data_IF_500324559185
#
_entry.id   IF_500324559185
#
_cell.length_a   1.000
_cell.length_b   1.000
_cell.length_c   1.000
_cell.angle_alpha   90.00
_cell.angle_beta   90.00
_cell.angle_gamma   90.00
#
_symmetry.space_group_name_H-M   'P 1'
#
loop_
_entity.id
_entity.type
_entity.pdbx_description
1 polymer ?
#
# COMPACT_ATOMS: atom_id res chain seq x y z
N UNK A 1 8.70 -33.71 -0.55
CA UNK A 1 9.86 -32.85 -1.44
C UNK A 1 11.09 -32.99 -1.00
N UNK A 2 12.29 -33.35 -1.79
CA UNK A 2 13.40 -33.82 -1.73
C UNK A 2 13.93 -32.58 -1.76
N UNK A 3 15.37 -32.47 -0.29
CA UNK A 3 16.29 -31.97 -0.20
C UNK A 3 17.31 -31.15 -1.35
N UNK A 4 17.39 -31.95 -2.21
CA UNK A 4 17.70 -31.26 -3.72
C UNK A 4 17.33 -29.89 -4.32
N UNK A 5 15.55 -30.36 -4.45
CA UNK A 5 14.72 -29.65 -4.93
C UNK A 5 14.86 -28.12 -3.63
N UNK A 6 14.58 -28.37 -2.50
CA UNK A 6 15.44 -27.23 -1.71
C UNK A 6 15.82 -25.97 -2.12
N UNK A 7 17.44 -27.44 -2.36
CA UNK A 7 18.27 -26.24 -2.54
C UNK A 7 18.49 -25.41 -4.13
N UNK A 8 17.91 -26.29 -5.15
CA UNK A 8 18.24 -25.37 -6.06
C UNK A 8 16.96 -24.25 -6.23
N UNK A 9 15.91 -24.60 -5.60
CA UNK A 9 14.67 -22.83 -4.97
C UNK A 9 15.30 -21.92 -3.98
N UNK A 10 16.53 -22.94 -3.21
CA UNK A 10 17.22 -21.44 -2.74
C UNK A 10 18.23 -21.01 -3.34
N UNK A 11 18.90 -21.21 -4.24
CA UNK A 11 19.74 -21.10 -5.08
C UNK A 11 19.18 -20.34 -5.97
N UNK A 12 18.23 -20.39 -6.83
CA UNK A 12 17.35 -19.49 -7.37
C UNK A 12 16.87 -17.79 -6.90
N UNK A 13 16.49 -17.72 -5.79
CA UNK A 13 16.39 -16.27 -5.28
C UNK A 13 17.12 -15.74 -4.44
N UNK A 14 17.15 -14.27 -4.53
CA UNK A 14 18.15 -13.50 -4.20
C UNK A 14 18.50 -13.52 -2.65
N UNK A 15 19.42 -13.26 -1.59
CA UNK A 15 19.89 -13.21 -0.91
C UNK A 15 18.55 -12.35 -0.21
N UNK A 16 18.53 -13.19 0.91
CA UNK A 16 17.53 -12.28 1.81
C UNK A 16 16.02 -12.54 1.47
N UNK A 17 15.47 -12.89 0.20
CA UNK A 17 14.14 -13.51 -0.10
C UNK A 17 13.38 -14.36 1.11
N UNK A 18 13.68 -15.11 1.76
CA UNK A 18 13.04 -16.07 2.57
C UNK A 18 12.54 -15.36 3.85
N UNK A 19 13.24 -14.59 4.42
CA UNK A 19 13.19 -13.36 5.77
C UNK A 19 12.04 -12.60 5.48
N UNK A 20 12.02 -11.87 4.33
CA UNK A 20 11.33 -10.97 4.00
C UNK A 20 10.08 -11.24 4.07
N UNK A 21 9.83 -12.36 2.52
CA UNK A 21 8.41 -13.58 2.57
C UNK A 21 7.74 -13.70 3.35
N UNK A 22 8.81 -13.89 4.40
CA UNK A 22 8.12 -14.38 6.09
C UNK A 22 7.17 -13.13 6.24
N UNK A 23 8.38 -12.32 6.96
CA UNK A 23 7.62 -10.82 7.53
C UNK A 23 6.31 -10.35 6.62
N UNK A 24 6.24 -10.50 5.44
CA UNK A 24 5.14 -9.38 4.78
C UNK A 24 3.69 -10.66 4.62
N UNK A 25 4.24 -12.26 4.33
CA UNK A 25 2.76 -13.01 5.14
C UNK A 25 2.68 -12.88 6.03
N UNK A 26 3.87 -12.51 7.06
CA UNK A 26 3.03 -12.42 8.48
C UNK A 26 1.90 -11.45 8.72
N UNK A 27 3.01 -10.61 8.34
CA UNK A 27 2.08 -9.04 8.62
C UNK A 27 0.75 -9.07 7.86
N UNK A 28 0.69 -9.86 6.51
CA UNK A 28 -0.79 -9.79 5.98
C UNK A 28 -1.64 -10.13 6.96
N UNK A 29 -1.53 -12.22 7.43
CA UNK A 29 -2.59 -13.03 8.28
C UNK A 29 -2.44 -12.17 9.52
N UNK A 30 -1.72 -11.34 10.47
CA UNK A 30 -1.93 -10.40 11.43
C UNK A 30 -2.62 -9.24 11.29
N UNK A 31 -2.56 -8.47 9.94
CA UNK A 31 -2.99 -7.56 9.75
C UNK A 31 -4.66 -7.36 9.49
N UNK A 32 -4.80 -8.72 8.87
CA UNK A 32 -6.39 -9.11 8.24
C UNK A 32 -7.07 -9.93 9.97
N UNK A 33 -6.53 -10.96 11.06
CA UNK A 33 -6.84 -10.95 12.17
C UNK A 33 -6.93 -9.56 13.11
N UNK A 34 -6.15 -8.37 13.02
CA UNK A 34 -6.72 -7.53 13.52
C UNK A 34 -7.47 -6.49 13.47
N UNK A 35 -7.82 -6.50 11.74
CA UNK A 35 -8.89 -6.08 10.99
C UNK A 35 -10.62 -6.92 11.36
N UNK A 36 -10.10 -7.70 11.53
CA UNK A 36 -11.56 -9.01 11.16
C UNK A 36 -11.87 -9.28 13.09
N UNK A 37 -11.54 -9.42 13.85
CA UNK A 37 -11.14 -9.84 15.09
C UNK A 37 -12.29 -9.23 16.32
N UNK A 38 -12.59 -7.47 16.00
CA UNK A 38 -12.94 -6.59 17.06
C UNK A 38 -14.58 -6.81 15.64
N UNK A 39 -14.30 -6.96 14.44
CA UNK A 39 -15.92 -7.18 14.00
C UNK A 39 -16.20 -8.53 14.95
N UNK A 40 -15.90 -9.61 14.64
CA UNK A 40 -16.11 -10.92 14.44
C UNK A 40 -16.13 -11.22 15.77
N UNK A 41 -16.13 -10.91 16.48
CA UNK A 41 -16.27 -11.36 18.17
C UNK A 41 -17.10 -10.18 18.61
N UNK A 42 -17.87 -9.28 18.04
CA UNK A 42 -19.21 -8.84 18.52
C UNK A 42 -18.72 -7.24 19.49
N UNK A 43 -17.10 -7.48 19.44
CA UNK A 43 -16.68 -6.22 20.66
C UNK A 43 -16.82 -4.48 19.84
N UNK A 44 -16.39 -4.65 18.58
CA UNK A 44 -17.01 -3.35 17.91
C UNK A 44 -17.94 -3.65 16.84
N UNK A 45 -19.07 -2.80 17.54
CA UNK A 45 -20.30 -2.84 16.55
C UNK A 45 -19.96 -1.66 15.28
N UNK A 46 -21.01 -2.08 14.33
CA UNK A 46 -20.75 -1.40 12.83
C UNK A 46 -20.40 -0.18 12.53
N UNK A 47 -21.06 0.88 13.39
CA UNK A 47 -20.64 2.16 13.86
C UNK A 47 -19.01 2.07 13.82
N UNK A 48 -18.78 1.88 15.15
CA UNK A 48 -17.50 1.56 15.50
C UNK A 48 -16.44 1.10 15.14
N UNK A 49 -16.54 0.05 14.11
CA UNK A 49 -15.72 -1.04 13.01
C UNK A 49 -15.87 0.03 11.86
N UNK A 50 -16.98 0.80 11.48
CA UNK A 50 -16.47 1.79 10.35
C UNK A 50 -15.58 2.94 10.69
N UNK A 51 -15.60 3.84 11.88
CA UNK A 51 -15.30 4.65 12.14
C UNK A 51 -13.32 4.46 12.74
N UNK A 52 -12.94 3.07 12.97
CA UNK A 52 -11.98 1.90 13.03
C UNK A 52 -10.95 2.06 11.83
N UNK A 53 -11.64 1.19 10.65
CA UNK A 53 -11.48 0.94 9.22
C UNK A 53 -11.05 2.22 8.70
N UNK A 54 -12.29 3.37 8.50
CA UNK A 54 -12.01 4.93 7.75
C UNK A 54 -10.65 5.76 8.48
N UNK A 55 -10.06 5.29 9.68
CA UNK A 55 -8.98 5.25 9.63
C UNK A 55 -7.68 4.86 9.12
N UNK A 56 -8.16 3.12 9.26
CA UNK A 56 -6.74 2.76 8.70
C UNK A 56 -7.04 3.35 6.93
N UNK A 57 -7.93 3.26 6.55
CA UNK A 57 -7.48 3.77 4.98
C UNK A 57 -7.08 5.42 4.91
N UNK A 58 -7.76 6.05 5.49
CA UNK A 58 -7.16 7.00 5.72
C UNK A 58 -5.40 7.20 5.78
N UNK A 59 -5.34 6.35 6.73
CA UNK A 59 -4.22 6.27 7.20
C UNK A 59 -3.09 5.55 6.06
N UNK A 60 -3.84 5.03 5.31
CA UNK A 60 -2.91 3.83 4.14
C UNK A 60 -2.98 4.80 2.81
N UNK A 61 -3.67 6.03 3.14
CA UNK A 61 -3.56 7.32 2.06
C UNK A 61 -2.01 7.88 2.36
N UNK A 62 -1.84 8.32 3.59
CA UNK A 62 -0.88 9.08 4.04
C UNK A 62 0.54 8.44 4.66
N UNK A 63 0.37 7.44 5.00
CA UNK A 63 1.74 6.96 5.40
C UNK A 63 2.87 6.17 3.86
N UNK A 64 1.92 4.99 3.19
CA UNK A 64 2.53 4.82 2.45
C UNK A 64 2.63 5.62 0.93
N UNK A 65 1.89 6.92 1.02
CA UNK A 65 1.25 7.63 0.06
C UNK A 65 3.13 8.80 0.19
N UNK A 66 2.95 9.23 1.50
CA UNK A 66 4.72 9.67 1.33
C UNK A 66 5.79 9.90 1.95
N UNK A 67 5.42 8.45 2.20
CA UNK A 67 7.11 7.81 2.75
C UNK A 67 7.69 5.95 1.60
N UNK A 68 6.67 5.67 1.21
CA UNK A 68 6.75 4.70 0.15
C UNK A 68 8.32 4.90 -0.80
N UNK A 69 8.10 6.13 -1.16
CA UNK A 69 9.05 6.66 -2.27
C UNK A 69 10.62 7.06 -1.52
N UNK A 70 10.22 7.67 -0.32
CA UNK A 70 11.25 7.51 0.29
C UNK A 70 11.94 6.46 0.72
N UNK A 71 11.23 5.42 1.39
CA UNK A 71 12.15 4.02 1.29
C UNK A 71 12.69 3.72 0.46
N UNK A 72 12.80 3.73 -0.71
CA UNK A 72 12.63 3.13 -2.21
C UNK A 72 13.94 4.15 -2.39
N UNK A 73 13.86 5.27 -2.83
CA UNK A 73 15.01 5.66 -3.04
C UNK A 73 16.20 6.13 -1.87
N UNK A 74 16.07 5.94 -0.54
CA UNK A 74 17.14 5.30 0.11
C UNK A 74 17.40 4.28 0.26
N UNK A 75 17.13 3.73 -0.08
CA UNK A 75 17.37 2.05 -0.07
C UNK A 75 18.39 1.93 -1.28
N UNK A 76 18.16 2.39 -2.19
CA UNK A 76 18.86 2.66 -3.26
C UNK A 76 19.83 2.88 -3.22
N UNK A 77 20.18 4.57 -2.70
CA UNK A 77 20.72 5.48 -2.46
C UNK A 77 21.84 4.96 -1.31
N UNK A 78 21.43 4.47 -0.28
CA UNK A 78 22.41 3.32 0.53
C UNK A 78 22.91 2.29 -0.12
N UNK A 79 22.45 1.28 -0.22
CA UNK A 79 23.00 0.12 -1.65
C UNK A 79 24.19 1.22 -2.67
N UNK A 80 23.66 1.71 -2.96
CA UNK A 80 24.88 2.68 -3.97
C UNK A 80 26.02 3.28 -3.12
N UNK A 81 25.87 3.69 -2.17
CA UNK A 81 27.02 4.13 -0.87
C UNK A 81 27.81 2.63 -0.46
N UNK A 82 26.56 1.95 0.22
CA UNK A 82 27.69 0.49 0.28
C UNK A 82 28.18 -0.54 -0.54
N UNK A 83 28.26 -0.37 -2.12
CA UNK A 83 28.75 -0.89 -3.24
C UNK A 83 30.09 -0.02 -3.66
N UNK A 84 30.42 1.49 -3.38
CA UNK A 84 31.19 1.93 -3.07
C UNK A 84 32.44 2.40 -2.06
N UNK A 85 31.64 1.98 -0.88
CA UNK A 85 32.49 1.68 0.46
C UNK A 85 32.66 3.14 1.10
N UNK A 86 31.22 3.88 0.61
CA UNK A 86 31.24 5.44 1.58
C UNK A 86 30.35 5.61 3.09
N UNK A 87 31.10 5.88 3.80
CA UNK A 87 29.92 6.13 4.86
C UNK A 87 28.53 6.64 4.51
N UNK A 88 27.79 6.09 5.58
CA UNK A 88 26.20 6.47 5.77
C UNK A 88 25.71 7.58 6.06
N UNK A 89 26.68 7.71 7.30
CA UNK A 89 25.70 8.58 8.37
C UNK A 89 25.58 10.89 7.67
N UNK A 90 26.28 11.46 6.60
CA UNK A 90 25.75 12.08 5.84
C UNK A 90 24.30 11.74 5.13
N UNK A 91 24.65 10.88 4.51
CA UNK A 91 23.23 10.15 3.98
C UNK A 91 21.81 10.01 4.81
N UNK A 92 22.15 9.10 5.94
CA UNK A 92 21.04 9.20 6.92
C UNK A 92 20.55 10.82 7.50
N UNK A 93 21.61 12.04 7.93
CA UNK A 93 20.68 13.21 8.35
C UNK A 93 19.87 13.34 6.77
N UNK A 94 20.44 13.86 5.61
CA UNK A 94 19.93 13.80 4.73
C UNK A 94 18.68 13.26 4.66
N UNK A 95 18.25 11.55 4.98
CA UNK A 95 16.92 10.96 4.78
C UNK A 95 15.97 11.73 6.05
N UNK A 96 17.20 11.41 7.38
CA UNK A 96 16.10 12.22 8.45
C UNK A 96 15.13 13.66 8.06
N UNK A 97 16.23 14.41 7.32
CA UNK A 97 15.72 15.50 6.52
C UNK A 97 14.03 15.79 5.83
N UNK A 98 14.41 14.79 4.93
CA UNK A 98 13.15 13.94 3.99
C UNK A 98 12.34 13.59 4.50
N UNK A 99 12.52 13.23 5.60
CA UNK A 99 11.44 12.34 6.55
C UNK A 99 10.46 13.19 7.20
N UNK A 100 11.32 14.26 7.85
CA UNK A 100 11.02 15.40 8.65
C UNK A 100 9.78 16.33 8.16
N UNK A 101 10.08 16.67 6.71
CA UNK A 101 9.62 17.47 5.75
C UNK A 101 8.15 16.48 5.45
N UNK A 102 8.13 15.06 4.94
CA UNK A 102 7.15 14.52 5.02
C UNK A 102 6.27 14.01 6.07
N UNK A 103 7.00 14.56 7.47
CA UNK A 103 6.11 14.00 9.05
C UNK A 103 5.56 15.57 8.75
N UNK A 104 6.00 16.57 8.46
CA UNK A 104 5.61 17.97 8.56
C UNK A 104 4.21 17.96 7.83
N UNK A 105 4.23 17.72 6.74
CA UNK A 105 3.21 17.66 5.45
C UNK A 105 1.83 16.70 6.08
N UNK A 106 2.40 15.62 6.51
CA UNK A 106 1.28 14.55 6.79
C UNK A 106 1.00 14.83 7.95
N UNK A 107 1.55 15.38 8.92
CA UNK A 107 0.57 16.01 10.52
C UNK A 107 -0.08 17.06 10.05
N UNK A 108 0.27 17.87 8.86
CA UNK A 108 -0.61 18.85 8.50
C UNK A 108 -1.98 18.57 7.98
N UNK A 109 -1.99 17.78 6.79
CA UNK A 109 -2.96 17.13 6.35
C UNK A 109 -3.71 16.14 7.59
N UNK A 110 -3.23 14.80 8.27
CA UNK A 110 -3.70 14.52 9.46
C UNK A 110 -4.43 15.24 10.27
N UNK A 111 -3.81 16.40 10.54
CA UNK A 111 -4.63 17.30 11.50
C UNK A 111 -5.94 18.10 10.61
N UNK A 112 -5.85 18.08 9.29
CA UNK A 112 -6.77 18.55 8.90
C UNK A 112 -7.38 17.88 8.23
N UNK A 113 -7.89 16.49 8.13
CA UNK A 113 -8.65 15.22 7.70
C UNK A 113 -9.32 15.12 9.05
N UNK A 114 -8.11 15.04 10.23
CA UNK A 114 -9.11 14.81 11.67
C UNK A 114 -10.03 16.05 12.13
N UNK A 115 -9.92 17.39 11.94
CA UNK A 115 -10.30 18.43 12.17
C UNK A 115 -11.81 18.45 11.58
N UNK A 116 -11.87 18.44 9.79
CA UNK A 116 -12.78 18.14 8.71
C UNK A 116 -13.97 17.17 8.94
N UNK A 117 -12.66 16.15 9.06
CA UNK A 117 -13.75 15.10 8.93
C UNK A 117 -14.13 13.70 10.29
N UNK A 118 -13.92 15.11 11.52
CA UNK A 118 -13.83 14.51 12.73
C UNK A 118 -15.32 13.67 13.34
N UNK A 119 -16.54 13.97 12.32
CA UNK A 119 -17.76 13.34 12.47
C UNK A 119 -17.56 12.22 11.39
N UNK A 120 -17.49 12.69 10.24
CA UNK A 120 -17.61 11.84 9.13
C UNK A 120 -16.75 11.05 8.79
N UNK A 121 -15.41 11.02 9.25
CA UNK A 121 -14.69 9.64 9.17
C UNK A 121 -14.11 9.00 10.60
N UNK A 122 -14.58 9.57 11.95
CA UNK A 122 -14.12 9.57 12.77
C UNK A 122 -15.45 8.93 13.89
N UNK A 123 -17.03 9.30 13.69
CA UNK A 123 -17.93 9.16 14.38
C UNK A 123 -17.48 10.24 15.87
N UNK A 124 -16.75 11.33 15.27
CA UNK A 124 -16.71 12.60 16.68
C UNK A 124 -15.73 11.88 17.82
N UNK A 125 -14.87 10.83 17.69
CA UNK A 125 -13.85 10.07 18.23
C UNK A 125 -12.22 10.88 18.09
N UNK A 126 -12.39 11.68 19.70
CA UNK A 126 -10.61 12.44 18.91
C UNK A 126 -9.82 11.40 19.51
N UNK A 127 -9.77 10.22 19.80
CA UNK A 127 -9.04 9.12 20.11
C UNK A 127 -8.43 8.92 18.69
N UNK A 128 -9.47 8.55 17.63
CA UNK A 128 -9.16 8.10 16.22
C UNK A 128 -8.14 9.82 15.65
N UNK A 129 -8.82 10.56 16.13
CA UNK A 129 -7.59 11.76 15.04
C UNK A 129 -6.71 11.78 15.88
N UNK A 130 -6.56 11.58 17.51
CA UNK A 130 -4.65 11.50 17.98
C UNK A 130 -4.37 10.35 17.32
N UNK A 131 -4.69 9.47 17.20
CA UNK A 131 -4.31 7.83 16.52
C UNK A 131 -3.82 8.24 14.99
N UNK A 132 -4.22 9.27 14.13
CA UNK A 132 -4.09 9.33 13.23
C UNK A 132 -2.67 10.27 12.86
N UNK A 133 -3.13 11.14 13.75
CA UNK A 133 -1.22 12.20 14.03
C UNK A 133 -0.73 11.73 14.29
N UNK A 134 -0.37 10.63 15.60
CA UNK A 134 0.48 9.79 15.91
C UNK A 134 0.97 8.96 14.90
N UNK A 135 0.36 8.23 14.20
CA UNK A 135 0.86 7.37 12.84
C UNK A 135 1.83 7.94 11.84
N UNK A 136 1.38 9.15 11.75
CA UNK A 136 2.35 9.66 10.90
C UNK A 136 3.66 9.72 11.17
N UNK A 137 4.56 10.41 12.26
CA UNK A 137 5.83 10.14 12.68
C UNK A 137 6.39 8.73 12.49
N UNK A 138 5.09 7.85 13.13
CA UNK A 138 5.58 6.46 13.33
C UNK A 138 5.71 5.18 11.71
N UNK A 139 4.82 5.73 11.17
CA UNK A 139 4.86 5.34 9.93
C UNK A 139 6.24 6.31 8.64
N UNK A 140 6.26 7.55 9.48
CA UNK A 140 7.61 7.96 8.76
C UNK A 140 9.00 7.37 9.06
N UNK A 141 9.29 7.28 10.28
CA UNK A 141 10.47 6.57 10.69
C UNK A 141 10.23 4.97 10.41
N UNK A 142 9.57 4.24 10.32
CA UNK A 142 9.37 3.23 10.12
C UNK A 142 10.00 2.91 8.55
N UNK A 143 9.35 3.69 7.76
CA UNK A 143 9.74 3.52 5.97
C UNK A 143 11.54 4.60 6.21
N UNK A 144 11.74 5.03 6.91
CA UNK A 144 12.91 5.62 6.54
C UNK A 144 14.00 4.55 7.25
N UNK A 145 13.69 3.98 7.96
CA UNK A 145 14.46 2.49 8.85
C UNK A 145 14.38 1.23 8.01
N UNK A 146 12.95 1.67 7.01
CA UNK A 146 13.13 -0.04 6.58
C UNK A 146 13.65 0.47 5.28
N UNK A 147 14.38 1.57 4.44
CA UNK A 147 15.13 1.89 3.28
C UNK A 147 16.50 1.77 3.94
N UNK A 148 17.19 1.89 5.03
CA UNK A 148 18.23 1.70 5.51
C UNK A 148 18.62 0.39 5.65
N UNK A 149 17.74 -0.52 6.10
CA UNK A 149 17.84 -2.00 6.71
C UNK A 149 18.00 -2.34 4.96
N UNK A 150 16.60 -2.66 4.45
CA UNK A 150 16.73 -2.79 3.08
C UNK A 150 18.26 -2.37 2.06
N UNK A 151 18.81 -1.39 2.26
CA UNK A 151 19.69 -0.27 0.84
C UNK A 151 21.32 -1.18 1.59
N UNK A 152 21.58 -0.91 3.17
CA UNK A 152 22.51 -1.84 3.82
C UNK A 152 22.25 -3.53 3.80
N UNK A 153 21.95 -4.36 2.96
CA UNK A 153 21.54 -6.08 2.58
C UNK A 153 21.20 -6.22 3.95
N UNK A 154 20.44 -5.85 4.89
CA UNK A 154 20.34 -6.50 5.99
C UNK A 154 18.63 -6.91 5.87
N UNK A 155 18.01 -7.96 5.35
CA UNK A 155 17.08 -8.30 4.61
C UNK A 155 16.30 -9.22 5.78
N UNK A 156 17.53 -9.59 6.30
CA UNK A 156 16.35 -9.91 8.03
C UNK A 156 15.58 -9.06 9.17
N UNK A 157 16.02 -7.86 8.85
CA UNK A 157 15.87 -6.70 9.79
C UNK A 157 14.94 -6.06 8.84
N UNK A 158 15.19 -6.06 7.60
CA UNK A 158 13.91 -5.26 6.71
C UNK A 158 12.76 -6.36 7.10
N UNK A 159 13.28 -7.77 6.85
CA UNK A 159 11.50 -8.57 7.32
C UNK A 159 10.96 -8.32 9.09
N UNK A 160 11.62 -7.87 9.46
CA UNK A 160 11.34 -8.16 10.98
C UNK A 160 10.44 -7.16 11.09
N UNK A 161 10.68 -5.74 10.21
CA UNK A 161 9.77 -4.89 10.16
C UNK A 161 8.33 -4.77 9.60
N UNK A 162 8.20 -5.69 8.75
CA UNK A 162 6.73 -6.38 8.56
C UNK A 162 6.10 -7.37 9.64
N UNK A 163 7.01 -8.07 9.91
CA UNK A 163 6.49 -9.15 10.96
C UNK A 163 6.08 -9.08 12.44
N UNK A 164 7.17 -7.59 12.42
CA UNK A 164 7.07 -6.85 13.89
C UNK A 164 5.84 -6.18 13.86
N UNK A 165 5.55 -5.22 12.91
CA UNK A 165 4.50 -4.51 13.03
C UNK A 165 2.77 -5.16 12.49
N UNK A 166 2.79 -6.34 12.06
CA UNK A 166 1.69 -6.96 12.12
C UNK A 166 1.58 -7.97 13.85
N UNK A 167 2.53 -8.60 14.18
CA UNK A 167 2.45 -9.09 15.14
C UNK A 167 2.19 -8.65 16.85
N UNK A 168 3.12 -7.33 16.37
CA UNK A 168 2.74 -6.04 17.81
C UNK A 168 1.25 -5.52 17.65
N UNK A 169 1.08 -5.03 16.81
CA UNK A 169 -0.61 -4.82 16.29
C UNK A 169 -1.65 -6.04 17.18
N UNK A 170 -1.11 -6.82 16.73
CA UNK A 170 -1.81 -8.49 17.22
C UNK A 170 -2.30 -8.63 18.50
N UNK A 171 -0.71 -8.43 19.42
CA UNK A 171 -0.48 -8.28 20.55
C UNK A 171 -1.39 -7.43 21.48
N UNK A 172 -1.35 -6.14 20.91
CA UNK A 172 -1.66 -4.81 21.34
C UNK A 172 -2.92 -4.94 21.48
N UNK A 173 -4.06 -5.74 20.53
CA UNK A 173 -5.42 -5.91 20.16
C UNK A 173 -5.38 -6.97 21.47
N UNK A 174 -5.34 -8.20 21.40
CA UNK A 174 -5.83 -9.26 21.96
C UNK A 174 -6.23 -9.04 23.54
N UNK A 175 -5.55 -8.31 24.31
CA UNK A 175 -5.76 -7.62 25.56
C UNK A 175 -6.87 -6.59 25.81
N UNK A 176 -7.08 -5.85 24.53
CA UNK A 176 -8.49 -4.96 24.09
C UNK A 176 -9.54 -5.45 23.50
N UNK A 177 -9.72 -6.74 23.29
CA UNK A 177 -10.35 -7.71 22.96
C UNK A 177 -10.84 -8.30 24.32
N UNK A 178 -10.07 -9.01 24.90
CA UNK A 178 -10.80 -9.52 26.25
C UNK A 178 -11.01 -8.74 26.93
N UNK A 179 -10.50 -7.51 27.50
CA UNK A 179 -11.23 -6.46 27.98
C UNK A 179 -12.71 -5.97 27.39
N UNK A 180 -12.99 -6.44 26.40
CA UNK A 180 -14.14 -6.14 25.89
C UNK A 180 -13.91 -4.77 25.56
N UNK A 181 -13.05 -3.47 25.00
CA UNK A 181 -13.09 -2.44 24.69
C UNK A 181 -13.72 -1.80 23.46
N UNK A 182 -15.04 -2.08 23.52
CA UNK A 182 -15.89 -1.67 22.65
C UNK A 182 -15.92 -0.44 21.86
N UNK A 183 -14.78 0.52 21.92
CA UNK A 183 -14.68 1.67 21.25
C UNK A 183 -13.66 1.51 20.29
N UNK A 184 -13.58 2.46 18.97
CA UNK A 184 -12.66 2.27 18.22
C UNK A 184 -11.21 2.86 18.64
N UNK A 185 -11.16 3.89 19.50
CA UNK A 185 -10.31 4.76 19.49
C UNK A 185 -8.67 3.54 20.29
N UNK A 186 -9.12 2.62 21.16
CA UNK A 186 -7.94 1.84 21.37
C UNK A 186 -7.27 1.03 20.39
N UNK A 187 -8.02 0.60 19.45
CA UNK A 187 -7.65 -0.20 17.76
C UNK A 187 -6.78 1.29 17.12
N UNK A 188 -7.16 2.10 17.14
CA UNK A 188 -6.69 3.15 15.96
C UNK A 188 -5.18 3.31 16.78
N UNK A 189 -5.18 3.50 18.01
CA UNK A 189 -4.17 3.76 19.28
C UNK A 189 -2.78 2.41 18.51
N UNK A 190 -3.19 1.21 18.54
CA UNK A 190 -2.29 0.36 18.16
C UNK A 190 -2.02 0.34 17.14
N UNK A 191 -2.43 0.78 15.74
CA UNK A 191 -2.43 0.91 14.70
C UNK A 191 -0.76 2.48 14.64
N UNK A 192 -1.16 3.05 15.70
CA UNK A 192 -0.42 4.17 15.30
C UNK A 192 0.95 4.27 16.56
N UNK A 193 1.44 2.75 16.94
CA UNK A 193 2.40 2.77 17.70
C UNK A 193 3.11 1.32 17.10
N UNK A 194 2.26 0.52 16.99
CA UNK A 194 2.88 -0.54 15.73
C UNK A 194 4.10 -0.58 15.09
N UNK A 195 4.03 0.58 14.25
CA UNK A 195 5.15 0.72 13.46
C UNK A 195 6.32 1.19 14.22
N UNK A 196 6.06 1.90 15.31
CA UNK A 196 7.62 2.72 15.39
C UNK A 196 8.47 1.36 16.51
N UNK A 197 7.41 0.49 17.31
CA UNK A 197 8.05 -1.12 18.23
C UNK A 197 8.49 -2.02 16.93
N UNK A 198 7.85 -1.79 16.32
CA UNK A 198 8.64 -2.89 14.83
C UNK A 198 9.91 -2.66 13.98
N UNK A 199 9.62 -1.14 14.30
CA UNK A 199 11.28 -0.68 13.68
C UNK A 199 12.34 -0.71 15.00
N UNK A 200 11.99 -0.39 15.86
CA UNK A 200 12.74 -0.69 17.17
C UNK A 200 13.06 -1.90 17.71
N UNK A 201 12.28 -2.92 17.54
CA UNK A 201 13.15 -4.10 17.31
C UNK A 201 13.66 -4.54 16.62
N UNK A 202 13.20 -4.61 15.06
CA UNK A 202 14.21 -4.57 13.80
C UNK A 202 15.67 -4.38 14.30
N UNK A 203 15.97 -2.63 14.28
CA UNK A 203 16.99 -2.23 14.65
C UNK A 203 17.58 -2.14 16.27
N UNK A 204 17.07 -3.12 16.98
CA UNK A 204 17.84 -3.69 18.00
C UNK A 204 18.59 -5.07 17.94
N UNK A 205 17.61 -5.69 16.76
CA UNK A 205 18.35 -7.23 16.04
C UNK A 205 19.06 -6.85 15.61
N UNK A 206 19.44 -5.68 14.60
CA UNK A 206 20.05 -5.65 13.47
C UNK A 206 20.19 -4.19 12.71
N UNK A 207 21.59 -4.15 13.61
CA UNK A 207 22.46 -2.39 13.67
C UNK A 207 23.29 -2.01 12.26
N UNK A 208 22.51 -1.08 11.39
CA UNK A 208 23.17 -0.68 10.53
C UNK A 208 24.57 0.38 11.25
N UNK A 209 25.45 0.33 10.37
CA UNK A 209 26.83 1.19 10.75
C UNK A 209 26.73 2.42 9.81
N UNK A 210 26.74 3.68 10.74
CA UNK A 210 26.54 4.81 10.35
C UNK A 210 28.22 5.28 10.06
N UNK A 211 28.65 5.23 9.22
CA UNK A 211 30.42 5.67 9.10
C UNK A 211 30.23 7.02 8.57
N UNK A 212 31.24 7.90 9.33
CA UNK A 212 31.38 8.66 8.37
C UNK A 212 31.72 8.95 6.72
N UNK A 213 31.61 9.78 6.17
CA UNK A 213 31.89 9.64 4.79
C UNK A 213 31.48 10.84 3.86
N UNK A 214 31.86 11.18 3.29
CA UNK A 214 31.67 12.48 1.65
C UNK A 214 30.19 12.83 1.91
N UNK A 215 30.01 14.34 1.52
CA UNK A 215 28.65 15.30 1.77
C UNK A 215 28.33 14.24 0.81
N UNK A 216 26.51 14.39 0.46
CA UNK A 216 25.27 13.46 -0.33
C UNK A 216 25.52 14.86 -1.59
N UNK A 217 25.30 14.25 -2.56
CA UNK A 217 25.54 15.13 -3.69
C UNK A 217 23.84 14.92 -4.06
N UNK A 218 23.15 16.04 -4.67
CA UNK A 218 21.54 16.56 -4.43
C UNK A 218 21.06 15.42 -5.66
N UNK A 219 22.05 15.43 -6.64
CA UNK A 219 21.79 13.90 -7.55
C UNK A 219 21.65 12.65 -6.89
N UNK A 220 22.29 12.27 -5.76
CA UNK A 220 22.92 11.36 -5.05
C UNK A 220 21.35 11.15 -4.69
N UNK A 221 20.55 12.18 -4.32
CA UNK A 221 19.41 11.74 -3.20
C UNK A 221 18.79 13.06 -3.31
N UNK A 222 17.24 12.71 -3.36
CA UNK A 222 15.86 13.80 -3.44
C UNK A 222 15.39 14.57 -4.68
N UNK A 223 15.85 14.30 -5.82
CA UNK A 223 16.04 14.67 -7.07
C UNK A 223 14.75 14.19 -7.47
N UNK A 224 14.73 12.77 -7.97
CA UNK A 224 13.58 11.74 -8.13
C UNK A 224 12.32 11.71 -7.56
N UNK A 225 12.55 12.39 -5.82
CA UNK A 225 11.52 12.19 -4.72
C UNK A 225 10.34 12.71 -5.11
N UNK A 226 10.67 14.17 -5.77
CA UNK A 226 8.67 14.71 -5.83
C UNK A 226 7.78 14.07 -6.56
N UNK A 227 8.19 13.90 -8.33
CA UNK A 227 7.28 13.47 -8.98
C UNK A 227 6.75 11.46 -8.50
N UNK A 228 7.63 11.19 -7.48
CA UNK A 228 7.35 9.56 -7.24
C UNK A 228 6.52 9.72 -6.31
N UNK A 229 6.50 10.60 -5.12
CA UNK A 229 5.52 11.36 -4.06
C UNK A 229 4.02 11.50 -4.63
N UNK A 230 4.34 12.66 -5.68
CA UNK A 230 3.15 12.29 -6.49
C UNK A 230 2.44 11.29 -6.95
N UNK A 231 2.98 10.48 -7.70
CA UNK A 231 2.23 9.90 -8.28
C UNK A 231 1.61 8.55 -7.09
N UNK A 232 2.58 7.86 -5.88
CA UNK A 232 2.31 7.25 -4.74
C UNK A 232 1.27 7.74 -4.45
N UNK A 233 1.25 8.72 -3.86
CA UNK A 233 -0.03 9.53 -2.96
C UNK A 233 -1.48 9.51 -4.04
N UNK A 234 -1.31 10.32 -5.15
CA UNK A 234 -2.80 9.72 -5.86
C UNK A 234 -2.72 8.30 -5.91
N UNK A 235 -1.92 7.23 -6.35
CA UNK A 235 -2.06 5.70 -6.06
C UNK A 235 -2.45 5.63 -4.90
N UNK A 236 -2.43 6.02 -3.77
CA UNK A 236 -3.02 5.27 -2.20
C UNK A 236 -4.14 5.70 -2.08
N UNK A 237 -4.47 7.63 -2.42
CA UNK A 237 -5.55 8.29 -2.53
C UNK A 237 -6.85 7.02 -3.40
N UNK A 238 -6.28 6.54 -4.46
CA UNK A 238 -7.20 6.13 -5.51
C UNK A 238 -7.67 4.76 -4.60
N UNK A 239 -6.67 4.41 -4.57
CA UNK A 239 -6.93 2.57 -3.59
C UNK A 239 -7.38 2.31 -2.44
N UNK A 240 -7.41 3.20 -1.39
CA UNK A 240 -7.92 3.99 0.00
C UNK A 240 -9.12 4.80 -0.45
N UNK A 241 -10.01 5.25 -1.63
CA UNK A 241 -10.90 5.89 -1.82
C UNK A 241 -12.29 5.35 -1.43
N UNK A 242 -12.48 4.11 -1.52
CA UNK A 242 -13.86 4.00 -1.68
C UNK A 242 -14.77 3.81 -0.08
N UNK A 243 -13.92 3.88 1.06
CA UNK A 243 -14.60 3.84 2.47
C UNK A 243 -15.10 5.20 3.11
N UNK A 244 -13.49 5.77 2.53
CA UNK A 244 -13.30 7.72 2.71
C UNK A 244 -14.38 8.23 2.19
N UNK A 245 -14.39 8.34 0.71
CA UNK A 245 -15.31 8.77 -0.28
C UNK A 245 -17.17 8.42 0.27
N UNK A 246 -17.05 7.18 0.81
CA UNK A 246 -18.43 7.08 1.12
C UNK A 246 -18.78 7.24 2.91
N UNK A 247 -17.97 7.03 3.19
CA UNK A 247 -18.20 8.27 4.61
C UNK A 247 -18.59 9.56 4.88
N UNK A 248 -18.52 10.62 3.42
CA UNK A 248 -18.79 11.61 2.67
C UNK A 248 -20.21 12.03 2.57
N UNK A 249 -20.45 10.94 1.00
CA UNK A 249 -21.54 10.88 0.09
C UNK A 249 -22.78 9.80 1.33
N UNK A 250 -22.38 9.41 2.17
CA UNK A 250 -23.82 8.75 2.78
C UNK A 250 -23.17 8.18 4.39
N UNK A 251 -22.93 9.47 5.20
CA UNK A 251 -23.02 9.53 6.13
C UNK A 251 -23.08 8.52 7.18
N UNK A 252 -24.30 8.58 7.51
CA UNK A 252 -25.04 7.50 8.54
C UNK A 252 -25.73 6.18 7.77
N UNK A 253 -24.78 5.78 6.54
CA UNK A 253 -25.70 4.57 6.17
C UNK A 253 -25.19 3.62 7.04
N UNK A 254 -26.30 2.52 7.39
CA UNK A 254 -25.56 1.65 7.78
C UNK A 254 -24.47 0.67 7.35
N UNK A 255 -24.63 0.61 5.81
CA UNK A 255 -23.72 0.06 5.20
C UNK A 255 -22.15 0.02 5.04
N UNK A 256 -21.82 1.20 5.52
CA UNK A 256 -20.73 2.04 5.65
C UNK A 256 -19.61 0.42 6.40
N UNK A 257 -19.83 -0.20 7.06
CA UNK A 257 -19.08 -1.01 7.93
C UNK A 257 -19.40 -1.98 7.13
N UNK A 258 -20.07 -3.07 6.16
CA UNK A 258 -19.97 -3.75 5.37
C UNK A 258 -19.18 -3.71 4.04
N UNK A 259 -18.95 -2.27 3.55
CA UNK A 259 -18.16 -1.99 2.26
C UNK A 259 -16.99 -1.99 3.50
N UNK A 260 -16.70 -1.56 4.25
CA UNK A 260 -15.15 -1.74 4.24
C UNK A 260 -14.53 -2.59 5.00
N UNK A 261 -15.32 -3.61 4.99
CA UNK A 261 -14.84 -4.65 5.42
C UNK A 261 -14.95 -5.83 3.64
N UNK A 262 -15.79 -5.31 2.96
CA UNK A 262 -15.38 -5.84 1.52
C UNK A 262 -14.52 -5.69 0.90
N UNK A 263 -13.80 -4.12 0.60
CA UNK A 263 -13.18 -3.60 0.58
C UNK A 263 -11.53 -4.47 1.46
N UNK A 264 -11.56 -4.67 2.56
CA UNK A 264 -10.54 -5.49 2.84
C UNK A 264 -10.62 -6.81 2.52
N UNK A 265 -11.54 -7.69 1.96
CA UNK A 265 -11.80 -8.52 1.40
C UNK A 265 -10.88 -8.96 0.11
N UNK A 266 -12.04 -8.26 -0.83
CA UNK A 266 -12.26 -8.16 -2.55
C UNK A 266 -10.32 -7.33 -2.70
N UNK A 267 -9.38 -7.36 -1.51
CA UNK A 267 -8.10 -6.55 -1.45
C UNK A 267 -7.12 -8.02 -1.46
N UNK A 268 -7.41 -9.11 -0.97
CA UNK A 268 -6.58 -10.16 -1.13
C UNK A 268 -6.01 -10.82 -2.44
N UNK A 269 -6.54 -10.14 -3.49
CA UNK A 269 -5.75 -10.60 -4.79
C UNK A 269 -4.48 -9.86 -4.86
N UNK A 270 -4.73 -7.90 -4.44
CA UNK A 270 -3.68 -7.03 -4.40
C UNK A 270 -2.34 -7.67 -3.83
N UNK A 271 -2.08 -8.57 -2.46
CA UNK A 271 -0.77 -8.89 -1.88
C UNK A 271 -0.56 -9.87 -3.06
N UNK A 272 -1.08 -11.01 -3.66
CA UNK A 272 -0.58 -11.92 -4.71
C UNK A 272 0.33 -10.71 -5.73
N UNK A 273 0.19 -9.68 -5.79
CA UNK A 273 1.23 -8.68 -7.29
C UNK A 273 2.25 -8.57 -6.33
N UNK A 274 2.17 -8.60 -5.19
CA UNK A 274 3.28 -7.80 -4.18
C UNK A 274 5.09 -9.06 -5.16
N UNK A 275 4.42 -9.84 -5.09
CA UNK A 275 5.62 -11.12 -5.17
C UNK A 275 5.70 -11.04 -6.89
N UNK A 276 4.38 -10.34 -7.90
CA UNK A 276 5.49 -10.45 -9.19
C UNK A 276 5.92 -9.10 -9.22
N UNK A 277 5.61 -8.76 -8.57
CA UNK A 277 6.45 -6.93 -8.61
C UNK A 277 7.93 -7.18 -8.91
N UNK A 278 8.30 -7.47 -7.74
CA UNK A 278 9.78 -7.91 -7.14
C UNK A 278 10.60 -8.63 -8.49
N UNK A 279 9.67 -9.48 -8.93
CA UNK A 279 10.43 -10.01 -10.30
C UNK A 279 10.29 -9.08 -11.57
N UNK A 280 9.05 -8.45 -11.71
CA UNK A 280 8.51 -8.00 -12.93
C UNK A 280 10.06 -6.43 -12.97
N UNK A 281 10.03 -5.47 -11.92
CA UNK A 281 10.60 -4.43 -12.37
C UNK A 281 12.43 -4.85 -12.82
N UNK A 282 13.00 -5.70 -12.40
CA UNK A 282 14.59 -5.91 -12.85
C UNK A 282 14.46 -6.13 -14.13
N UNK A 283 13.48 -7.67 -14.51
CA UNK A 283 13.35 -7.78 -15.92
C UNK A 283 12.68 -6.76 -17.21
N UNK A 284 12.16 -5.76 -16.72
CA UNK A 284 11.62 -4.76 -17.65
C UNK A 284 12.57 -3.99 -17.29
N UNK A 285 13.75 -3.73 -16.48
CA UNK A 285 14.70 -2.91 -16.67
C UNK A 285 15.84 -3.67 -17.51
N UNK A 286 16.15 -4.49 -17.75
CA UNK A 286 17.09 -5.33 -17.78
C UNK A 286 16.54 -5.20 -19.82
N UNK A 287 15.38 -5.55 -20.02
CA UNK A 287 14.85 -5.63 -21.46
C UNK A 287 15.13 -4.20 -21.82
N UNK A 288 14.87 -3.14 -20.77
CA UNK A 288 14.91 -1.80 -21.74
C UNK A 288 16.48 -1.29 -21.75
N UNK A 289 17.45 -2.00 -20.97
CA UNK A 289 18.59 -1.67 -20.97
C UNK A 289 19.62 -2.30 -22.43
N UNK A 290 19.06 -3.53 -22.56
CA UNK A 290 19.38 -4.59 -23.71
C UNK A 290 18.32 -3.86 -25.09
N UNK A 291 17.69 -2.75 -24.85
CA UNK A 291 17.14 -2.36 -26.47
C UNK A 291 16.37 -3.39 -26.97
N UNK A 292 15.69 -4.41 -26.15
CA UNK A 292 14.59 -5.22 -26.80
C UNK A 292 13.11 -5.04 -26.45
N UNK A 293 12.75 -3.91 -26.92
CA UNK A 293 11.64 -3.08 -27.02
C UNK A 293 10.24 -4.46 -27.30
N UNK A 294 10.36 -5.34 -28.35
CA UNK A 294 9.34 -6.39 -28.57
C UNK A 294 9.17 -7.39 -27.38
N UNK A 295 10.15 -7.85 -26.65
CA UNK A 295 10.03 -8.60 -25.94
C UNK A 295 9.84 -8.07 -24.46
N UNK A 296 9.43 -6.63 -24.47
CA UNK A 296 9.29 -5.82 -23.25
C UNK A 296 7.47 -5.76 -23.51
N UNK A 297 7.19 -5.71 -24.36
CA UNK A 297 5.74 -5.30 -24.94
C UNK A 297 5.10 -6.58 -24.81
N UNK A 298 5.93 -8.18 -24.83
CA UNK A 298 5.66 -9.29 -24.81
C UNK A 298 5.21 -9.46 -23.60
N UNK A 299 6.26 -9.31 -22.93
CA UNK A 299 6.47 -9.54 -21.45
C UNK A 299 5.07 -8.93 -20.60
N UNK A 300 5.14 -7.43 -20.73
CA UNK A 300 4.02 -6.87 -19.96
C UNK A 300 2.57 -7.23 -20.45
N UNK A 301 2.59 -7.69 -21.37
CA UNK A 301 1.27 -8.20 -22.13
C UNK A 301 0.79 -9.62 -21.87
N UNK A 302 1.75 -10.80 -21.66
CA UNK A 302 1.12 -11.78 -20.95
C UNK A 302 1.44 -11.71 -19.70
N UNK A 303 1.54 -10.76 -18.87
CA UNK A 303 1.36 -10.51 -17.60
C UNK A 303 0.10 -9.58 -17.57
N UNK A 304 0.03 -8.97 -18.35
CA UNK A 304 -1.56 -7.91 -17.90
C UNK A 304 -2.85 -9.29 -18.02
N UNK A 305 -2.74 -10.00 -19.38
CA UNK A 305 -3.54 -11.03 -19.77
C UNK A 305 -3.60 -11.95 -18.33
N UNK A 306 -2.01 -12.59 -17.79
CA UNK A 306 -2.49 -13.68 -16.84
C UNK A 306 -2.94 -12.93 -15.28
N UNK A 307 -2.74 -11.86 -15.29
CA UNK A 307 -3.51 -10.60 -14.08
C UNK A 307 -5.18 -11.25 -14.40
N UNK A 308 -5.20 -10.63 -15.43
CA UNK A 308 -6.46 -10.51 -15.94
C UNK A 308 -7.59 -11.63 -15.80
N UNK A 309 -6.98 -12.58 -15.93
CA UNK A 309 -7.30 -14.47 -15.92
C UNK A 309 -7.99 -14.14 -14.17
N UNK A 310 -7.19 -14.20 -13.49
CA UNK A 310 -6.69 -13.88 -12.01
C UNK A 310 -8.20 -12.95 -11.77
N UNK A 311 -7.93 -11.71 -12.17
CA UNK A 311 -9.45 -10.64 -12.07
C UNK A 311 -10.81 -11.48 -12.06
N UNK A 312 -10.81 -12.08 -13.16
CA UNK A 312 -12.11 -12.50 -13.83
C UNK A 312 -12.51 -13.48 -12.98
N UNK A 313 -11.65 -14.32 -12.66
CA UNK A 313 -11.36 -15.74 -11.94
C UNK A 313 -12.47 -15.04 -10.52
N UNK A 314 -11.33 -14.08 -9.61
CA UNK A 314 -11.89 -13.73 -8.83
C UNK A 314 -13.59 -12.81 -8.42
N UNK A 315 -13.60 -12.30 -9.72
CA UNK A 315 -15.15 -11.21 -9.54
C UNK A 315 -15.84 -12.79 -9.89
N UNK A 316 -15.51 -13.80 -10.59
CA UNK A 316 -16.89 -14.88 -10.41
C UNK A 316 -16.89 -15.23 -8.74
N UNK A 317 -15.82 -15.28 -8.25
CA UNK A 317 -15.54 -16.15 -6.74
C UNK A 317 -16.73 -15.03 -5.60
N UNK A 318 -16.36 -13.87 -5.97
CA UNK A 318 -16.97 -12.56 -5.12
C UNK A 318 -18.51 -12.78 -5.79
N UNK A 319 -18.76 -12.73 -7.09
CA UNK A 319 -20.15 -12.98 -6.95
C UNK A 319 -20.93 -14.27 -6.18
N UNK A 320 -20.51 -15.49 -6.51
CA UNK A 320 -20.43 -16.61 -5.98
C UNK A 320 -20.31 -16.71 -4.19
N UNK A 321 -19.33 -16.38 -3.75
CA UNK A 321 -19.02 -16.60 -2.71
C UNK A 321 -18.45 -15.57 -1.81
N UNK A 322 -19.26 -14.68 -2.04
CA UNK A 322 -18.31 -13.09 -1.65
C UNK A 322 -19.31 -13.07 -0.64
N UNK A 323 -20.28 -12.80 -0.19
CA UNK A 323 -21.27 -12.59 0.73
C UNK A 323 -21.18 -13.62 1.77
N UNK A 324 -21.25 -14.77 1.74
CA UNK A 324 -20.59 -15.72 3.06
C UNK A 324 -19.68 -16.08 3.21
N UNK A 325 -18.43 -15.22 2.36
CA UNK A 325 -17.39 -15.08 3.02
C UNK A 325 -17.07 -13.54 4.05
N UNK A 326 -18.16 -12.58 3.78
CA UNK A 326 -18.04 -11.54 4.25
C UNK A 326 -18.76 -11.91 5.67
N UNK A 327 -19.47 -12.72 5.76
CA UNK A 327 -20.41 -13.40 6.81
C UNK A 327 -19.38 -14.51 7.51
N UNK A 328 -18.93 -14.80 7.51
CA UNK A 328 -17.85 -15.74 8.01
C UNK A 328 -17.20 -14.89 8.69
N UNK A 329 -16.84 -13.58 7.56
CA UNK A 329 -14.91 -13.12 8.40
C UNK A 329 -16.04 -12.25 9.52
N UNK A 330 -16.81 -11.59 9.12
CA UNK A 330 -16.92 -10.09 9.67
C UNK A 330 -18.39 -10.75 10.89
N UNK A 331 -19.15 -11.54 10.68
CA UNK A 331 -20.20 -11.60 11.26
C UNK A 331 -21.86 -11.17 10.80
N UNK A 332 -22.92 -11.82 10.56
CA UNK A 332 -23.96 -11.44 10.26
C UNK A 332 -24.74 -10.28 9.93
N UNK A 333 -24.03 -9.31 10.80
CA UNK A 333 -24.28 -7.91 10.47
C UNK A 333 -23.45 -7.19 9.28
N UNK A 334 -22.82 -7.81 8.69
CA UNK A 334 -22.48 -6.94 7.71
C UNK A 334 -22.17 -8.14 6.02
N UNK A 335 -23.80 -7.20 5.84
CA UNK A 335 -24.40 -7.59 4.91
C UNK A 335 -24.00 -6.46 3.47
N UNK A 336 -23.78 -7.00 2.57
CA UNK A 336 -23.03 -6.58 1.05
C UNK A 336 -23.63 -7.32 -0.04
N UNK A 337 -24.48 -6.27 -0.55
CA UNK A 337 -25.10 -7.59 -2.41
C UNK A 337 -23.20 -7.95 -2.91
N UNK A 338 -23.91 -8.98 -3.70
CA UNK A 338 -22.46 -9.85 -4.37
C UNK A 338 -21.83 -9.08 -5.89
N UNK A 339 -22.86 -8.15 -6.27
CA UNK A 339 -22.59 -7.21 -7.50
C UNK A 339 -21.66 -6.28 -7.15
N UNK A 340 -21.90 -5.65 -5.71
CA UNK A 340 -20.67 -4.56 -4.92
C UNK A 340 -19.34 -5.40 -4.70
N UNK A 341 -19.39 -6.52 -4.34
CA UNK A 341 -18.18 -7.39 -3.92
C UNK A 341 -17.53 -7.48 -5.09
N UNK A 342 -17.88 -7.76 -5.98
CA UNK A 342 -17.50 -8.34 -8.01
C UNK A 342 -16.99 -7.13 -8.25
N UNK A 343 -17.60 -6.22 -8.31
CA UNK A 343 -17.27 -4.36 -8.88
C UNK A 343 -16.03 -4.10 -8.54
N UNK A 344 -15.95 -4.01 -6.96
CA UNK A 344 -14.84 -3.95 -5.91
C UNK A 344 -13.78 -5.16 -6.40
N UNK A 345 -14.31 -6.37 -6.39
CA UNK A 345 -12.84 -7.02 -6.98
C UNK A 345 -12.34 -6.61 -8.47
N UNK A 346 -13.11 -6.21 -9.22
CA UNK A 346 -12.49 -6.28 -10.66
C UNK A 346 -12.00 -4.30 -10.19
N UNK A 347 -12.52 -3.46 -9.80
CA UNK A 347 -12.30 -2.71 -9.75
C UNK A 347 -10.62 -2.71 -8.93
N UNK A 348 -10.15 -3.27 -7.91
CA UNK A 348 -9.42 -3.76 -7.31
C UNK A 348 -7.89 -4.26 -8.33
N UNK A 349 -8.63 -5.33 -9.44
CA UNK A 349 -7.97 -5.74 -9.90
C UNK A 349 -7.58 -4.80 -11.01
N UNK A 350 -8.29 -4.07 -11.82
CA UNK A 350 -7.83 -2.99 -12.75
C UNK A 350 -6.82 -2.13 -11.63
N UNK A 351 -6.73 -1.76 -10.53
CA UNK A 351 -6.01 -1.01 -9.76
C UNK A 351 -4.08 -1.42 -9.98
N UNK A 352 -4.63 -2.87 -10.00
CA UNK A 352 -3.48 -3.73 -9.90
C UNK A 352 -2.41 -3.96 -11.76
N UNK A 353 -3.58 -3.45 -12.31
CA UNK A 353 -3.11 -3.78 -13.79
C UNK A 353 -2.42 -1.90 -13.98
N UNK A 354 -3.38 -1.26 -13.32
CA UNK A 354 -2.50 0.23 -13.57
C UNK A 354 -1.19 0.19 -12.68
N UNK A 355 -1.17 -0.64 -11.71
CA UNK A 355 0.29 -0.52 -11.07
C UNK A 355 1.41 -1.45 -11.63
N UNK A 356 1.17 -2.10 -12.50
CA UNK A 356 1.57 -2.68 -13.25
C UNK A 356 2.21 -2.07 -14.87
N UNK A 357 1.19 -1.42 -15.14
CA UNK A 357 1.63 -0.61 -16.61
C UNK A 357 2.47 0.97 -15.93
N UNK A 358 2.47 1.22 -14.57
CA UNK A 358 3.15 2.26 -14.21
C UNK A 358 4.32 2.07 -13.67
N UNK A 359 4.15 0.60 -12.96
CA UNK A 359 6.03 0.42 -12.99
C UNK A 359 6.93 0.44 -14.62
N UNK A 360 5.97 -0.25 -15.31
CA UNK A 360 6.34 -0.17 -17.11
C UNK A 360 7.04 1.24 -16.86
N UNK A 361 6.62 2.47 -17.39
CA UNK A 361 6.15 3.34 -17.11
C UNK A 361 7.56 4.07 -16.33
N UNK A 362 7.51 3.65 -15.14
CA UNK A 362 9.01 4.10 -14.10
C UNK A 362 10.49 3.28 -14.93
N UNK A 363 10.18 2.11 -15.21
CA UNK A 363 11.32 1.76 -16.22
C UNK A 363 12.22 2.44 -17.17
N UNK A 364 10.49 3.07 -17.86
CA UNK A 364 11.21 3.89 -19.15
C UNK A 364 11.40 5.06 -18.43
N UNK A 365 11.58 5.66 -17.59
CA UNK A 365 12.06 6.80 -17.23
C UNK A 365 11.03 8.11 -17.11
N UNK A 366 9.30 7.62 -17.13
CA UNK A 366 8.44 8.62 -17.13
C UNK A 366 7.44 8.86 -16.69
N UNK A 367 7.90 9.46 -15.34
CA UNK A 367 7.34 9.34 -14.52
C UNK A 367 5.94 10.38 -14.04
N UNK A 368 6.54 11.60 -15.29
CA UNK A 368 5.07 12.33 -15.42
C UNK A 368 3.81 11.49 -16.25
N UNK A 369 4.02 10.32 -16.66
CA UNK A 369 3.08 10.23 -17.26
C UNK A 369 2.50 8.71 -16.12
N UNK A 370 2.98 8.60 -14.99
CA UNK A 370 2.73 8.01 -14.23
C UNK A 370 1.73 8.89 -13.26
N UNK A 371 2.23 10.16 -13.14
CA UNK A 371 1.05 11.32 -12.35
C UNK A 371 -0.13 11.25 -13.14
N UNK A 372 0.15 11.68 -14.48
CA UNK A 372 -1.13 11.53 -15.27
C UNK A 372 -1.91 10.55 -15.16
N UNK A 373 -1.49 9.33 -15.33
CA UNK A 373 -2.77 8.24 -15.02
C UNK A 373 -3.35 8.29 -14.04
N UNK A 374 -2.60 8.62 -12.78
CA UNK A 374 -3.39 8.11 -11.87
C UNK A 374 -4.22 9.77 -11.38
N UNK A 375 -3.96 10.84 -11.78
CA UNK A 375 -4.87 12.14 -11.91
C UNK A 375 -6.03 11.74 -12.75
N UNK A 376 -6.00 11.66 -13.66
CA UNK A 376 -7.00 11.38 -14.98
C UNK A 376 -7.74 10.35 -14.44
N UNK A 377 -7.46 8.68 -13.48
CA UNK A 377 -7.90 8.29 -12.99
C UNK A 377 -8.88 8.83 -11.55
N UNK A 378 -8.52 9.49 -11.03
CA UNK A 378 -9.02 10.33 -9.85
C UNK A 378 -10.18 11.85 -10.21
N UNK A 379 -9.86 11.90 -11.66
CA UNK A 379 -10.51 12.87 -11.65
C UNK A 379 -11.93 12.25 -12.29
N UNK A 380 -11.57 11.55 -13.63
CA UNK A 380 -13.17 10.10 -14.14
C UNK A 380 -13.95 9.84 -12.89
N UNK A 381 -12.90 9.12 -12.21
CA UNK A 381 -13.94 8.84 -10.54
C UNK A 381 -14.40 9.55 -9.85
N UNK A 382 -13.78 10.80 -9.55
CA UNK A 382 -14.57 12.02 -9.07
C UNK A 382 -15.94 12.61 -9.47
N UNK A 383 -15.78 12.55 -11.40
CA UNK A 383 -16.94 12.69 -12.13
C UNK A 383 -17.54 11.53 -12.07
N UNK A 384 -17.49 10.67 -11.65
CA UNK A 384 -18.51 9.40 -11.58
C UNK A 384 -19.24 9.78 -10.15
N UNK A 385 -18.88 10.29 -9.83
CA UNK A 385 -19.69 10.72 -8.17
C UNK A 385 -21.15 11.51 -8.43
N UNK A 386 -20.89 12.47 -9.34
CA UNK A 386 -21.89 13.33 -9.38
C UNK A 386 -23.28 12.28 -10.29
N UNK A 387 -23.05 11.34 -10.48
CA UNK A 387 -24.69 10.61 -10.68
C UNK A 387 -25.65 10.32 -9.52
N UNK A 388 -26.54 10.86 -10.00
CA UNK A 388 -27.77 11.06 -8.95
C UNK A 388 -28.28 9.32 -8.95
N UNK A 389 -27.19 8.44 -8.11
CA UNK A 389 -27.91 6.87 -7.96
C UNK A 389 -27.65 6.84 -6.15
N UNK A 390 -28.17 5.27 -5.90
CA UNK A 390 -27.91 4.60 -4.63
C UNK A 390 -26.34 4.94 -4.16
N UNK A 391 -25.89 5.22 -3.07
CA UNK A 391 -24.68 5.98 -2.55
C UNK A 391 -23.33 4.89 -2.63
N UNK A 392 -23.66 3.41 -2.69
CA UNK A 392 -22.90 2.21 -2.46
C UNK A 392 -22.62 2.06 -3.90
N UNK A 393 -23.58 2.29 -4.50
CA UNK A 393 -23.45 1.83 -6.43
C UNK A 393 -22.83 2.70 -6.83
N UNK A 394 -22.53 4.01 -6.65
CA UNK A 394 -22.46 5.08 -6.74
C UNK A 394 -20.87 5.14 -6.51
N UNK A 395 -19.93 4.83 -5.49
CA UNK A 395 -19.07 4.82 -4.64
C UNK A 395 -18.26 3.72 -5.27
N UNK A 396 -18.94 2.25 -5.66
CA UNK A 396 -18.45 0.96 -6.06
C UNK A 396 -17.99 1.36 -7.63
N UNK A 397 -18.84 1.74 -8.31
CA UNK A 397 -18.62 2.01 -9.41
C UNK A 397 -17.82 2.91 -9.94
N UNK A 398 -17.47 4.21 -9.13
CA UNK A 398 -16.92 5.29 -9.36
C UNK A 398 -15.17 4.89 -9.48
N UNK A 399 -15.08 3.99 -8.20
CA UNK A 399 -13.82 2.87 -7.93
C UNK A 399 -13.67 2.83 -9.20
N UNK A 400 -14.26 1.54 -9.92
CA UNK A 400 -13.82 0.88 -11.32
C UNK A 400 -13.85 1.42 -12.30
N UNK A 401 -14.68 2.90 -12.14
CA UNK A 401 -14.17 3.98 -13.64
C UNK A 401 -12.78 4.52 -13.24
N UNK A 402 -12.63 5.03 -11.85
CA UNK A 402 -11.14 5.87 -11.70
C UNK A 402 -9.73 4.75 -11.58
N UNK A 403 -9.99 3.52 -11.70
CA UNK A 403 -9.35 2.57 -11.77
C UNK A 403 -8.87 1.94 -13.13
N UNK A 404 -9.73 2.00 -14.11
CA UNK A 404 -9.88 1.69 -15.40
C UNK A 404 -9.25 2.53 -15.51
N UNK A 405 -9.52 3.92 -15.66
CA UNK A 405 -8.91 4.46 -16.44
C UNK A 405 -7.71 5.39 -16.10
N UNK A 406 -7.04 5.04 -15.08
CA UNK A 406 -5.59 5.11 -14.75
C UNK A 406 -5.17 4.17 -14.97
N UNK A 407 -5.63 3.04 -15.48
CA UNK A 407 -4.85 1.70 -16.16
C UNK A 407 -5.29 1.88 -17.68
N UNK A 408 -5.85 2.16 -18.28
CA UNK A 408 -6.15 2.54 -20.14
C UNK A 408 -5.31 3.91 -20.12
N UNK A 409 -4.97 4.99 -19.39
CA UNK A 409 -3.86 5.76 -19.87
C UNK A 409 -2.50 5.56 -19.57
N UNK A 410 -2.23 4.92 -18.02
CA UNK A 410 -1.13 4.33 -17.95
C UNK A 410 -0.44 3.42 -18.91
N UNK A 411 -1.38 2.97 -19.65
CA UNK A 411 -1.07 1.87 -21.10
C UNK A 411 -0.85 2.26 -22.40
N UNK A 412 -1.58 3.31 -22.56
CA UNK A 412 -1.42 4.24 -23.40
C UNK A 412 -0.30 5.26 -23.38
N UNK A 413 0.49 5.17 -22.55
CA UNK A 413 1.85 5.94 -22.48
C UNK A 413 2.67 4.87 -22.46
N UNK A 414 2.41 3.78 -22.35
CA UNK A 414 3.82 2.69 -22.37
C UNK A 414 4.57 2.77 -23.86
N UNK A 415 3.58 2.41 -24.65
CA UNK A 415 3.97 2.74 -26.16
C UNK A 415 4.83 4.39 -26.89
N UNK A 416 4.30 5.42 -26.42
CA UNK A 416 5.30 6.72 -27.06
C UNK A 416 6.51 6.92 -25.90
N UNK A 417 6.60 6.54 -24.65
CA UNK A 417 7.65 6.24 -23.80
C UNK A 417 8.76 5.28 -24.22
N UNK A 418 8.27 4.29 -24.70
CA UNK A 418 9.05 3.39 -24.86
C UNK A 418 10.28 3.58 -26.61
N UNK A 419 9.52 4.40 -27.44
CA UNK A 419 9.95 4.91 -28.92
C UNK A 419 10.95 6.26 -28.26
N UNK A 420 10.91 6.79 -26.49
CA UNK A 420 11.78 7.82 -26.45
C UNK A 420 12.97 7.20 -25.99
N UNK A 421 12.94 5.95 -25.34
CA UNK A 421 14.58 5.57 -25.45
C UNK A 421 15.17 4.95 -26.69
N UNK A 422 16.46 5.28 -26.55
CA UNK A 422 17.58 5.06 -27.83
C UNK A 422 17.19 3.46 -28.50
N UNK A 423 16.90 3.52 -29.44
CA UNK A 423 16.84 2.31 -30.01
C UNK A 423 14.76 1.62 -30.11
N UNK A 424 14.22 2.41 -29.77
CA UNK A 424 12.57 2.20 -29.37
C UNK A 424 11.99 2.57 -30.70
N UNK A 425 12.78 2.36 -32.01
CA UNK A 425 12.04 2.83 -33.26
C UNK A 425 11.61 1.48 -33.91
#
# INVERSE_FOLDING_TARGET
>A
MTEETRGRLRGALPVGTSPVALGVILNGVTSYAFLVLPARLGVLDTSQYAAFTRLWFVLFVLAPGLFLPLEQEFARAVAARRGSGRGLAPLMRRGLAWAAVGIAVGFVVALGVGIMGRDRLFASQDSLVLALVLAVPSYGLLHLGRGLLAGSGMFSGYGVTFGGEGLIRLAVTVPMLVAGASTAGPYGLATAVSPLLALALALALHRPHLEPGPKVASSEFGVSLPPLLVAQFLSQALVNSVPIVFAFVAHDDPRAAALSAAVIITRVPLFMYQAVQASLIPRLAHLVAGGRHHEFRSTLQRLLVAMGAVIALGAGAALILGPTVVRIAFGPDFVIDPVSLAVLTVGSGMFVLALAATQALLTLRAPASMVLAWSVGLLLGGLALGVDIDPLTRVTWAFLIATTAAFLTALSRTVPSLARIPGGA
#
